data_IF_669248265722
#
_entry.id   IF_669248265722
#
_cell.length_a   1.000
_cell.length_b   1.000
_cell.length_c   1.000
_cell.angle_alpha   90.00
_cell.angle_beta   90.00
_cell.angle_gamma   90.00
#
_symmetry.space_group_name_H-M   'P 1'
#
loop_
_entity.id
_entity.type
_entity.pdbx_description
1 polymer ?
#
# COMPACT_ATOMS: atom_id res chain seq x y z
N UNK A 1 -9.93 2.48 -24.02
CA UNK A 1 -9.72 0.90 -25.35
C UNK A 1 -11.12 0.38 -24.65
N UNK A 2 -12.15 0.22 -26.09
CA UNK A 2 -13.16 -0.88 -25.79
C UNK A 2 -12.82 -2.14 -25.13
N UNK A 3 -13.27 -2.70 -24.08
CA UNK A 3 -13.22 -3.62 -23.25
C UNK A 3 -11.89 -3.87 -22.42
N UNK A 4 -11.68 -2.62 -22.28
CA UNK A 4 -10.43 -2.59 -21.00
C UNK A 4 -10.91 -2.00 -19.95
N UNK A 5 -10.91 -2.50 -18.36
CA UNK A 5 -11.30 -1.83 -17.37
C UNK A 5 -10.18 -1.33 -17.02
N UNK A 6 -9.41 0.15 -15.94
CA UNK A 6 -8.84 0.66 -15.68
C UNK A 6 -9.36 0.91 -13.93
N UNK A 7 -9.06 0.21 -13.03
CA UNK A 7 -9.58 0.60 -11.87
C UNK A 7 -8.35 1.41 -10.82
N UNK A 8 -8.30 2.38 -10.25
CA UNK A 8 -7.20 2.84 -9.53
C UNK A 8 -7.70 2.44 -7.69
N UNK A 9 -6.77 1.85 -7.44
CA UNK A 9 -6.23 1.57 -6.13
C UNK A 9 -6.16 3.07 -5.08
N UNK A 10 -5.91 2.23 -3.87
CA UNK A 10 -6.19 3.46 -2.60
C UNK A 10 -4.68 3.90 -2.97
N UNK A 11 -3.65 3.13 -2.99
CA UNK A 11 -2.06 3.50 -3.28
C UNK A 11 -2.11 3.97 -4.50
N UNK A 12 -2.67 4.75 -5.31
CA UNK A 12 -2.61 5.18 -6.83
C UNK A 12 -2.15 4.27 -7.68
N UNK A 13 -1.74 2.87 -7.09
CA UNK A 13 -1.70 1.99 -8.27
C UNK A 13 -3.13 1.84 -9.05
N UNK A 14 -3.04 1.46 -10.75
CA UNK A 14 -3.94 1.39 -11.61
C UNK A 14 -3.73 -0.34 -12.29
N UNK A 15 -4.81 -1.06 -11.62
CA UNK A 15 -4.91 -1.93 -12.18
C UNK A 15 -5.92 -2.43 -13.25
N UNK A 16 -5.72 -2.80 -14.47
CA UNK A 16 -6.20 -2.96 -15.74
C UNK A 16 -6.91 -4.35 -15.56
N UNK A 17 -7.81 -4.49 -16.35
CA UNK A 17 -8.87 -5.95 -16.58
C UNK A 17 -9.11 -5.83 -18.20
N UNK A 18 -8.56 -7.04 -18.98
CA UNK A 18 -8.91 -7.14 -20.49
C UNK A 18 -10.11 -8.33 -20.27
N UNK A 19 -10.86 -8.19 -21.02
CA UNK A 19 -12.18 -8.79 -21.51
C UNK A 19 -13.31 -9.56 -20.12
N UNK A 20 -13.14 -8.98 -19.11
CA UNK A 20 -13.27 -8.71 -17.52
C UNK A 20 -12.79 -10.35 -16.55
N UNK A 21 -13.95 -10.96 -16.08
CA UNK A 21 -13.57 -11.78 -14.93
C UNK A 21 -13.73 -13.16 -15.28
N UNK A 22 -13.03 -14.05 -16.04
CA UNK A 22 -13.44 -15.28 -16.21
C UNK A 22 -13.38 -16.39 -14.95
N UNK A 23 -12.86 -16.20 -14.32
CA UNK A 23 -12.78 -16.79 -12.52
C UNK A 23 -12.38 -16.21 -11.52
N UNK A 24 -13.00 -16.69 -10.26
CA UNK A 24 -12.59 -16.00 -9.06
C UNK A 24 -11.39 -16.14 -8.11
N UNK A 25 -10.44 -17.03 -9.05
CA UNK A 25 -9.28 -17.50 -8.45
C UNK A 25 -8.24 -17.49 -9.27
N UNK A 26 -8.25 -17.01 -10.44
CA UNK A 26 -7.14 -16.96 -11.64
C UNK A 26 -6.92 -15.92 -11.65
N UNK A 27 -5.57 -15.16 -11.76
CA UNK A 27 -4.70 -14.09 -11.85
C UNK A 27 -5.70 -13.31 -13.13
N UNK A 28 -5.55 -12.37 -12.94
CA UNK A 28 -6.68 -11.30 -14.29
C UNK A 28 -5.79 -10.43 -15.00
N UNK A 29 -4.48 -10.60 -14.28
CA UNK A 29 -3.39 -9.53 -14.82
C UNK A 29 -3.47 -9.58 -15.95
N UNK A 30 -3.05 -8.67 -16.85
CA UNK A 30 -2.77 -9.00 -18.65
C UNK A 30 -1.44 -8.73 -18.26
N UNK A 31 -0.83 -9.13 -19.04
CA UNK A 31 1.30 -9.58 -19.29
C UNK A 31 1.31 -7.67 -19.76
N UNK A 32 2.33 -7.68 -19.01
CA UNK A 32 2.75 -6.44 -19.09
C UNK A 32 4.24 -6.65 -19.94
N UNK A 33 4.53 -5.66 -21.43
CA UNK A 33 5.71 -6.17 -22.12
C UNK A 33 6.17 -4.40 -22.39
N UNK A 34 7.30 -4.53 -21.69
CA UNK A 34 7.96 -2.58 -22.11
C UNK A 34 9.30 -2.96 -23.13
N UNK A 35 8.64 -2.77 -24.30
CA UNK A 35 10.41 -2.56 -25.29
C UNK A 35 10.86 -3.86 -25.99
N UNK A 36 9.30 -5.03 -25.77
CA UNK A 36 8.97 -6.54 -26.14
C UNK A 36 9.74 -7.25 -25.24
N UNK A 37 10.01 -6.85 -24.02
CA UNK A 37 10.58 -7.97 -22.85
C UNK A 37 9.47 -7.65 -21.72
N UNK A 38 8.48 -8.94 -21.36
CA UNK A 38 7.44 -9.20 -20.35
C UNK A 38 8.34 -8.49 -19.20
N UNK A 39 7.47 -7.70 -18.28
CA UNK A 39 8.07 -7.71 -17.09
C UNK A 39 7.23 -8.33 -15.80
N UNK A 40 7.53 -8.08 -14.59
CA UNK A 40 6.72 -8.69 -13.46
C UNK A 40 6.35 -7.80 -12.60
N UNK A 41 7.04 -6.30 -12.97
CA UNK A 41 5.75 -5.10 -12.35
C UNK A 41 4.78 -4.49 -12.70
N UNK A 42 4.00 -3.40 -12.08
CA UNK A 42 3.12 -3.23 -12.31
C UNK A 42 3.18 -1.51 -13.52
N UNK A 43 2.46 -1.04 -13.39
CA UNK A 43 2.70 0.13 -14.40
C UNK A 43 3.54 1.71 -13.63
N UNK A 44 3.15 1.31 -12.14
CA UNK A 44 3.78 2.28 -11.32
C UNK A 44 5.60 1.77 -12.04
N UNK A 45 6.26 0.89 -12.47
CA UNK A 45 7.41 0.58 -12.67
C UNK A 45 8.01 1.22 -14.12
N UNK A 46 6.89 1.85 -15.02
CA UNK A 46 6.80 2.67 -16.12
C UNK A 46 6.78 4.35 -15.57
N UNK A 47 8.12 4.86 -16.13
CA UNK A 47 7.81 6.64 -16.10
C UNK A 47 6.72 7.10 -17.09
N UNK A 48 5.68 7.77 -17.26
CA UNK A 48 4.61 7.91 -18.16
C UNK A 48 5.17 8.71 -19.40
N UNK A 49 6.08 9.79 -18.42
CA UNK A 49 6.70 10.59 -19.75
C UNK A 49 7.65 10.14 -20.66
N UNK A 50 8.03 8.76 -20.79
CA UNK A 50 8.65 8.57 -21.54
C UNK A 50 8.16 7.21 -22.10
N UNK A 51 6.44 7.25 -22.42
CA UNK A 51 6.27 5.85 -23.09
C UNK A 51 5.92 6.96 -24.54
N UNK A 52 5.88 6.24 -25.46
CA UNK A 52 6.29 6.39 -26.93
C UNK A 52 4.34 6.15 -27.43
N UNK A 53 4.50 4.84 -27.37
CA UNK A 53 2.97 4.17 -27.32
C UNK A 53 2.86 2.99 -26.57
N UNK A 54 1.17 2.80 -26.57
CA UNK A 54 0.77 1.84 -25.60
C UNK A 54 -0.21 0.63 -26.75
N UNK A 55 -0.05 -0.46 -26.82
CA UNK A 55 -0.97 -1.05 -27.46
C UNK A 55 -1.38 -2.51 -26.78
N UNK A 56 -2.86 -3.07 -26.73
CA UNK A 56 -3.37 -3.38 -25.99
C UNK A 56 -3.66 -4.88 -27.02
N UNK A 57 -3.44 -6.07 -27.16
CA UNK A 57 -3.59 -7.10 -27.60
C UNK A 57 -4.60 -7.83 -26.68
N UNK A 58 -5.29 -7.82 -27.66
CA UNK A 58 -6.82 -8.70 -27.10
C UNK A 58 -7.23 -9.79 -27.83
N UNK A 59 -6.75 -10.12 -29.04
CA UNK A 59 -6.82 -11.45 -29.70
C UNK A 59 -5.59 -12.35 -29.68
N UNK A 60 -6.30 -13.89 -29.53
CA UNK A 60 -5.39 -15.03 -29.28
C UNK A 60 -4.20 -14.89 -30.22
N UNK A 61 -4.53 -14.87 -31.52
CA UNK A 61 -3.43 -14.42 -32.18
C UNK A 61 -2.26 -13.38 -32.18
N UNK A 62 -2.60 -12.09 -31.98
CA UNK A 62 -1.82 -10.78 -31.54
C UNK A 62 -0.89 -11.30 -30.14
N UNK A 63 -1.71 -12.29 -29.21
CA UNK A 63 -0.79 -12.77 -27.88
C UNK A 63 -0.18 -14.19 -28.23
N UNK A 64 -0.02 -14.97 -29.03
CA UNK A 64 0.37 -16.07 -28.97
C UNK A 64 2.19 -16.12 -28.78
N UNK A 65 2.64 -15.45 -29.09
CA UNK A 65 4.13 -14.65 -29.35
C UNK A 65 4.23 -14.92 -27.81
N UNK A 66 3.40 -14.42 -26.69
CA UNK A 66 3.65 -14.46 -25.30
C UNK A 66 3.37 -15.92 -24.77
N UNK A 67 2.99 -16.83 -25.15
CA UNK A 67 2.68 -17.97 -24.43
C UNK A 67 1.23 -17.68 -23.72
N UNK A 68 1.46 -19.15 -22.99
CA UNK A 68 0.51 -19.16 -22.03
C UNK A 68 0.07 -18.15 -21.24
N UNK A 69 1.37 -16.88 -20.85
CA UNK A 69 1.16 -15.68 -19.67
C UNK A 69 0.77 -14.60 -20.86
N UNK A 70 -0.09 -14.63 -22.17
CA UNK A 70 -1.09 -13.99 -22.52
C UNK A 70 -2.51 -13.92 -22.72
N UNK A 71 -2.79 -15.11 -22.06
CA UNK A 71 -4.30 -15.64 -21.60
C UNK A 71 -5.06 -14.47 -21.29
N UNK A 72 -4.62 -13.53 -20.48
CA UNK A 72 -5.38 -12.12 -20.27
C UNK A 72 -5.11 -11.41 -20.72
N UNK A 73 -4.69 -11.26 -22.04
CA UNK A 73 -4.06 -10.19 -23.18
C UNK A 73 -2.65 -9.40 -22.94
N UNK A 74 -2.47 -8.83 -23.40
CA UNK A 74 -1.05 -8.22 -23.45
C UNK A 74 -1.26 -6.67 -23.37
N UNK A 75 -0.69 -6.03 -22.14
CA UNK A 75 -0.20 -4.58 -23.04
C UNK A 75 1.00 -4.45 -23.11
N UNK A 76 1.39 -4.14 -24.65
CA UNK A 76 2.75 -3.52 -25.01
C UNK A 76 2.95 -2.25 -25.03
N UNK A 77 4.03 -1.63 -24.17
CA UNK A 77 4.11 -0.52 -24.01
C UNK A 77 5.63 -0.30 -24.73
N UNK A 78 5.74 0.64 -25.58
CA UNK A 78 6.97 0.93 -26.49
C UNK A 78 7.72 2.63 -25.83
N UNK A 79 9.04 2.93 -25.49
CA UNK A 79 9.14 3.70 -24.67
C UNK A 79 10.17 4.64 -25.72
N UNK A 80 9.97 6.25 -25.55
CA UNK A 80 10.73 6.86 -26.39
C UNK A 80 12.32 6.54 -26.35
N UNK A 81 12.84 6.87 -28.12
CA UNK A 81 14.22 6.64 -28.09
C UNK A 81 14.61 8.07 -28.80
N UNK A 82 15.98 8.22 -28.55
CA UNK A 82 16.78 9.02 -29.30
C UNK A 82 16.31 9.44 -31.00
N UNK A 83 16.30 10.72 -30.88
CA UNK A 83 16.14 10.94 -32.41
C UNK A 83 17.17 11.48 -33.25
N UNK A 84 17.25 11.01 -34.48
CA UNK A 84 18.56 11.34 -35.38
C UNK A 84 18.68 13.31 -35.31
N UNK A 85 20.41 13.19 -35.37
CA UNK A 85 20.70 14.40 -35.83
C UNK A 85 20.10 15.72 -34.94
N UNK A 86 19.74 15.33 -33.84
CA UNK A 86 19.22 16.57 -32.53
C UNK A 86 19.21 15.79 -31.81
N UNK A 87 19.90 16.89 -30.65
CA UNK A 87 19.80 17.25 -28.86
C UNK A 87 19.00 17.89 -29.09
N UNK A 88 18.07 17.07 -28.23
CA UNK A 88 16.63 17.47 -27.62
C UNK A 88 16.29 17.37 -26.14
N UNK A 89 16.30 18.72 -25.33
CA UNK A 89 15.67 18.64 -23.54
C UNK A 89 14.33 18.60 -23.59
N UNK A 90 14.12 17.81 -23.05
CA UNK A 90 12.73 17.98 -22.37
C UNK A 90 12.45 18.34 -20.97
N UNK A 91 11.98 19.06 -20.47
CA UNK A 91 11.60 19.40 -18.84
C UNK A 91 9.90 19.01 -19.07
N UNK A 92 9.32 18.72 -18.32
CA UNK A 92 7.87 18.42 -18.09
C UNK A 92 8.01 19.26 -15.79
N UNK A 93 6.87 19.51 -15.89
CA UNK A 93 6.29 20.12 -14.88
C UNK A 93 4.82 19.51 -14.36
N UNK A 94 4.57 19.07 -12.99
CA UNK A 94 2.71 18.16 -12.97
C UNK A 94 2.60 18.41 -11.76
N UNK A 95 1.49 19.21 -11.40
CA UNK A 95 0.81 19.21 -10.06
C UNK A 95 -0.25 18.75 -9.60
N UNK A 96 -0.84 17.89 -9.20
CA UNK A 96 -2.08 17.68 -8.60
C UNK A 96 -2.84 17.74 -7.66
N UNK A 97 -3.51 18.82 -7.78
CA UNK A 97 -3.99 19.36 -6.03
C UNK A 97 -5.21 18.25 -6.30
N UNK A 98 -5.58 17.23 -4.70
CA UNK A 98 -6.97 16.62 -4.88
C UNK A 98 -8.00 17.45 -3.93
N UNK A 99 -8.77 17.41 -3.98
CA UNK A 99 -10.10 18.08 -2.84
C UNK A 99 -10.46 16.88 -1.43
N UNK A 100 -10.44 17.01 -0.39
CA UNK A 100 -10.56 15.99 0.29
C UNK A 100 -11.45 15.49 0.13
N UNK A 101 -11.86 14.01 0.65
CA UNK A 101 -12.72 13.09 0.22
C UNK A 101 -13.97 13.59 1.05
N UNK A 102 -14.99 13.23 0.46
CA UNK A 102 -16.42 13.36 1.06
C UNK A 102 -16.76 12.32 2.48
N UNK A 103 -16.12 12.73 3.48
CA UNK A 103 -16.46 11.72 4.92
C UNK A 103 -17.38 11.21 5.29
N UNK A 104 -18.75 12.01 4.93
CA UNK A 104 -20.48 11.02 4.97
C UNK A 104 -20.66 10.72 4.04
N UNK A 105 -20.03 10.49 2.98
CA UNK A 105 -20.27 9.19 1.75
C UNK A 105 -19.06 8.13 2.17
N UNK A 106 -18.34 8.47 2.33
CA UNK A 106 -17.12 7.26 2.33
C UNK A 106 -17.70 6.58 3.64
N UNK A 107 -17.31 6.68 4.88
CA UNK A 107 -17.88 6.54 6.28
C UNK A 107 -19.25 5.55 5.89
N UNK A 108 -20.18 6.35 5.64
CA UNK A 108 -21.46 5.76 5.13
C UNK A 108 -22.41 5.35 6.26
N UNK A 109 -22.00 6.47 7.65
CA UNK A 109 -22.40 6.15 9.32
C UNK A 109 -23.39 7.08 9.13
N UNK A 110 -24.34 6.81 10.20
CA UNK A 110 -25.68 7.18 10.61
C UNK A 110 -24.97 8.86 11.60
N UNK A 111 -26.21 9.69 11.87
CA UNK A 111 -25.61 10.66 12.41
C UNK A 111 -25.70 10.14 13.71
N UNK A 112 -25.07 10.95 14.71
CA UNK A 112 -24.79 10.85 16.04
C UNK A 112 -26.05 10.92 16.59
N UNK A 113 -27.20 10.87 16.68
CA UNK A 113 -28.27 11.36 17.17
C UNK A 113 -29.40 9.87 16.66
N UNK A 114 -29.27 9.25 15.45
CA UNK A 114 -29.64 8.38 14.93
C UNK A 114 -28.45 6.95 15.88
N UNK A 115 -27.34 6.90 15.98
CA UNK A 115 -26.51 6.06 16.12
C UNK A 115 -27.06 5.76 17.68
N UNK A 116 -27.06 7.14 18.45
CA UNK A 116 -27.90 6.53 19.97
C UNK A 116 -28.77 6.12 20.28
N UNK A 117 -29.44 6.31 19.39
CA UNK A 117 -31.16 5.98 19.49
C UNK A 117 -31.29 4.73 19.12
N UNK A 118 -30.08 4.39 17.98
CA UNK A 118 -30.31 2.71 17.41
C UNK A 118 -29.76 2.01 18.72
N UNK A 119 -28.90 2.55 19.37
CA UNK A 119 -27.80 1.27 20.59
C UNK A 119 -28.53 1.57 21.68
N UNK A 120 -29.73 2.47 22.22
CA UNK A 120 -30.12 2.69 22.93
C UNK A 120 -31.41 1.59 22.90
N UNK A 121 -32.22 1.38 21.81
CA UNK A 121 -32.81 -0.13 21.26
C UNK A 121 -32.68 -1.22 21.38
N UNK A 122 -31.10 -1.24 21.44
CA UNK A 122 -30.69 -2.27 20.78
C UNK A 122 -29.91 -3.14 21.90
N UNK A 123 -30.04 -2.30 23.21
CA UNK A 123 -29.82 -2.71 24.64
C UNK A 123 -31.36 -3.01 25.18
N UNK A 124 -32.12 -2.01 25.43
CA UNK A 124 -33.32 -2.15 25.74
C UNK A 124 -33.87 -3.69 25.50
N UNK A 125 -33.73 -4.21 24.19
CA UNK A 125 -34.06 -5.23 23.53
C UNK A 125 -32.65 -6.52 23.94
N UNK A 126 -31.81 -6.31 24.77
CA UNK A 126 -31.08 -7.50 25.32
C UNK A 126 -30.08 -8.20 23.87
N UNK A 127 -30.32 -7.72 22.65
CA UNK A 127 -29.22 -8.07 21.95
C UNK A 127 -27.91 -7.88 21.80
N UNK A 128 -27.02 -7.39 23.27
CA UNK A 128 -26.03 -7.46 23.52
C UNK A 128 -25.68 -8.13 24.83
N UNK A 129 -26.72 -7.89 25.55
CA UNK A 129 -26.14 -7.80 27.13
C UNK A 129 -26.47 -9.12 27.88
N UNK A 130 -27.11 -10.10 27.21
CA UNK A 130 -27.42 -11.26 27.70
C UNK A 130 -26.15 -12.35 27.27
N UNK A 131 -25.26 -12.30 26.09
CA UNK A 131 -24.21 -12.99 25.82
C UNK A 131 -22.72 -12.33 27.14
N UNK A 132 -23.27 -11.38 27.42
CA UNK A 132 -22.47 -10.69 28.56
C UNK A 132 -22.08 -11.09 29.56
N UNK A 133 -23.24 -10.98 29.78
CA UNK A 133 -23.70 -10.99 31.68
C UNK A 133 -23.30 -12.74 32.12
N UNK A 134 -23.03 -13.51 31.33
CA UNK A 134 -23.25 -15.08 31.28
C UNK A 134 -21.15 -15.24 31.13
N UNK A 135 -20.32 -13.95 30.16
CA UNK A 135 -19.46 -14.12 29.73
C UNK A 135 -18.19 -14.54 30.65
N UNK A 136 -16.99 -15.21 31.15
CA UNK A 136 -16.27 -15.41 31.50
C UNK A 136 -15.29 -13.53 31.44
N UNK A 137 -14.40 -13.62 32.25
CA UNK A 137 -13.91 -12.08 33.13
C UNK A 137 -12.99 -11.66 31.62
N UNK A 138 -12.33 -12.63 31.19
CA UNK A 138 -11.28 -12.23 30.29
C UNK A 138 -12.31 -11.70 28.90
N UNK A 139 -13.27 -12.58 28.48
CA UNK A 139 -14.41 -11.74 27.74
C UNK A 139 -14.90 -10.70 27.68
N UNK A 140 -15.42 -10.31 28.96
CA UNK A 140 -15.73 -9.23 29.35
C UNK A 140 -14.95 -7.77 29.02
N UNK A 141 -13.84 -7.75 29.16
CA UNK A 141 -12.68 -6.80 28.99
C UNK A 141 -12.47 -6.76 28.01
N UNK A 142 -12.85 -7.68 26.67
CA UNK A 142 -12.83 -7.76 25.55
C UNK A 142 -14.04 -7.10 24.68
N UNK A 143 -15.26 -7.30 25.12
CA UNK A 143 -16.23 -6.86 24.67
C UNK A 143 -16.43 -5.37 25.55
N UNK A 144 -15.79 -4.53 24.57
CA UNK A 144 -15.91 -2.99 24.45
C UNK A 144 -17.98 -2.67 24.51
N UNK A 145 -17.86 -1.84 25.24
CA UNK A 145 -19.16 -1.05 24.90
C UNK A 145 -18.86 0.53 24.41
N UNK A 146 -19.74 1.13 23.73
CA UNK A 146 -19.47 2.32 23.31
C UNK A 146 -20.26 3.29 24.35
N UNK A 147 -19.53 4.86 24.31
CA UNK A 147 -20.19 5.71 25.64
C UNK A 147 -21.70 5.67 25.28
N UNK A 148 -22.53 5.41 24.62
CA UNK A 148 -24.13 5.29 24.67
C UNK A 148 -24.46 4.14 25.66
N UNK A 149 -23.71 3.09 25.21
CA UNK A 149 -23.98 2.00 25.84
C UNK A 149 -23.72 2.07 27.15
N UNK A 150 -22.05 2.82 27.39
CA UNK A 150 -21.73 2.71 28.95
C UNK A 150 -22.66 3.12 29.82
N UNK A 151 -23.46 4.50 29.46
CA UNK A 151 -24.02 5.65 30.07
C UNK A 151 -25.54 4.21 30.98
N UNK A 152 -25.78 3.56 29.20
CA UNK A 152 -27.04 2.75 29.82
C UNK A 152 -26.76 1.67 31.03
N UNK A 153 -25.92 1.04 30.95
CA UNK A 153 -25.14 0.18 31.55
C UNK A 153 -24.54 0.48 33.38
N UNK A 154 -24.04 1.72 33.28
CA UNK A 154 -24.19 2.59 34.49
C UNK A 154 -25.32 2.63 35.00
N UNK A 155 -26.23 3.41 34.69
CA UNK A 155 -27.55 3.69 34.98
C UNK A 155 -28.37 2.29 35.41
N UNK A 156 -27.94 0.89 34.84
CA UNK A 156 -28.59 -0.06 35.15
C UNK A 156 -27.95 -0.68 35.99
N UNK A 157 -26.98 -0.87 36.29
CA UNK A 157 -26.07 -1.32 37.29
C UNK A 157 -25.27 -0.74 38.03
N UNK A 158 -24.43 0.34 37.97
CA UNK A 158 -23.68 1.27 38.73
C UNK A 158 -24.07 2.37 39.46
N UNK A 159 -25.75 2.45 39.11
CA UNK A 159 -26.34 3.64 40.03
C UNK A 159 -26.32 4.63 39.54
N UNK A 160 -26.01 5.13 38.60
CA UNK A 160 -26.24 6.59 37.42
C UNK A 160 -27.50 6.33 37.76
N UNK A 161 -28.11 7.88 37.95
CA UNK A 161 -29.54 8.44 37.53
C UNK A 161 -29.50 8.17 36.26
N UNK A 162 -31.18 7.90 36.02
CA UNK A 162 -31.90 8.72 34.26
C UNK A 162 -31.48 9.78 34.18
N UNK A 163 -31.67 10.93 34.92
CA UNK A 163 -31.54 11.88 34.43
C UNK A 163 -30.06 12.25 33.97
N UNK A 164 -29.02 11.62 34.62
CA UNK A 164 -27.26 11.60 34.39
C UNK A 164 -27.19 10.79 33.04
N UNK A 165 -27.75 10.01 32.93
CA UNK A 165 -27.88 9.35 31.53
C UNK A 165 -28.85 10.12 30.45
N UNK A 166 -29.39 10.49 30.63
CA UNK A 166 -30.30 11.49 29.63
C UNK A 166 -29.63 12.34 29.11
N UNK A 167 -29.08 13.12 30.19
CA UNK A 167 -28.51 13.91 29.59
C UNK A 167 -26.98 13.81 28.99
N UNK A 168 -26.29 12.79 29.19
CA UNK A 168 -25.20 12.37 28.64
C UNK A 168 -25.58 11.41 27.26
N UNK A 169 -26.60 11.10 27.24
CA UNK A 169 -27.16 10.59 25.97
C UNK A 169 -27.56 11.51 24.78
N UNK A 170 -28.15 12.68 25.38
CA UNK A 170 -28.26 13.85 24.57
C UNK A 170 -26.87 15.24 24.11
N UNK A 171 -25.86 14.91 25.02
CA UNK A 171 -24.74 15.39 24.56
C UNK A 171 -24.09 14.43 23.34
N UNK A 172 -24.19 12.94 24.07
CA UNK A 172 -23.76 12.33 22.56
C UNK A 172 -24.54 12.56 21.38
N UNK A 173 -26.08 12.69 21.24
CA UNK A 173 -26.56 13.09 20.34
C UNK A 173 -26.34 14.41 19.54
N UNK A 174 -25.67 15.50 20.61
CA UNK A 174 -25.23 16.56 20.08
C UNK A 174 -23.73 16.83 19.18
N UNK A 175 -22.79 15.72 20.08
CA UNK A 175 -21.55 16.04 19.43
C UNK A 175 -20.98 14.75 18.37
N UNK A 176 -20.27 15.33 16.92
CA UNK A 176 -19.74 15.03 16.27
C UNK A 176 -17.87 14.76 15.74
N UNK A 177 -17.94 13.85 15.35
CA UNK A 177 -16.31 13.87 15.43
C UNK A 177 -15.98 14.39 13.90
N UNK A 178 -17.03 14.55 12.73
CA UNK A 178 -16.15 14.96 11.46
C UNK A 178 -15.55 15.84 11.05
N UNK A 179 -15.83 16.98 11.92
CA UNK A 179 -14.84 17.97 12.32
C UNK A 179 -13.68 17.63 12.54
N UNK A 180 -13.29 17.10 13.51
CA UNK A 180 -12.10 16.42 14.05
C UNK A 180 -11.42 15.28 13.35
N UNK A 181 -12.19 14.87 12.40
CA UNK A 181 -11.49 13.69 11.81
C UNK A 181 -10.70 14.50 9.97
N UNK A 182 -11.46 15.20 9.83
CA UNK A 182 -11.14 16.35 9.09
C UNK A 182 -9.81 17.03 9.62
N UNK A 183 -9.62 17.99 10.50
CA UNK A 183 -8.80 18.94 11.29
C UNK A 183 -7.34 18.07 11.69
N UNK A 184 -7.27 16.70 11.82
CA UNK A 184 -6.47 16.02 12.84
C UNK A 184 -5.89 14.71 11.71
N UNK A 185 -6.26 14.13 11.09
CA UNK A 185 -6.55 13.06 10.16
C UNK A 185 -6.73 13.09 8.66
N UNK A 186 -6.92 14.09 8.27
CA UNK A 186 -7.00 14.71 6.57
C UNK A 186 -6.02 15.99 6.25
N UNK A 187 -5.72 15.84 4.91
CA UNK A 187 -4.40 16.61 4.50
C UNK A 187 -5.13 17.08 2.94
N UNK A 188 -4.89 17.93 2.63
CA UNK A 188 -5.04 18.14 1.35
C UNK A 188 -3.81 17.21 0.30
N UNK A 189 -4.86 16.26 -0.34
CA UNK A 189 -3.65 15.41 -1.46
C UNK A 189 -2.81 16.52 -2.57
N UNK A 190 -1.59 15.84 -2.76
CA UNK A 190 -0.68 16.87 -3.58
C UNK A 190 0.12 15.70 -4.03
N UNK A 191 0.32 15.87 -5.43
CA UNK A 191 0.86 14.91 -6.40
C UNK A 191 1.97 16.19 -7.05
N UNK A 192 2.84 15.59 -7.21
CA UNK A 192 4.20 16.39 -7.88
C UNK A 192 5.00 15.40 -8.70
N UNK A 193 4.97 16.10 -9.77
CA UNK A 193 5.90 15.07 -10.98
C UNK A 193 7.27 16.14 -11.59
N UNK A 194 8.28 15.55 -11.58
CA UNK A 194 9.19 16.51 -12.32
C UNK A 194 10.00 15.86 -13.15
N UNK A 195 9.95 15.85 -14.18
CA UNK A 195 10.69 14.56 -15.44
C UNK A 195 11.69 15.56 -15.93
N UNK A 196 12.35 15.46 -16.12
CA UNK A 196 13.79 15.78 -17.55
C UNK A 196 14.15 14.91 -18.25
N UNK A 197 14.00 15.07 -19.73
CA UNK A 197 14.86 13.70 -20.60
C UNK A 197 15.62 15.07 -21.53
N UNK A 198 16.68 13.60 -22.17
CA UNK A 198 17.56 14.33 -22.70
C UNK A 198 17.67 13.13 -24.19
N UNK A 199 17.40 13.43 -25.26
CA UNK A 199 17.24 12.69 -26.61
C UNK A 199 18.54 13.00 -27.43
N UNK A 200 19.13 12.53 -28.01
CA UNK A 200 20.12 12.45 -29.15
C UNK A 200 20.40 11.49 -29.98
N UNK A 201 21.13 11.40 -31.12
CA UNK A 201 21.40 10.59 -31.80
C UNK A 201 21.95 11.12 -33.41
N UNK A 202 22.76 9.53 -33.50
CA UNK A 202 23.41 10.03 -35.42
C UNK A 202 22.78 8.76 -35.87
N UNK A 203 23.67 8.74 -36.91
CA UNK A 203 23.32 7.85 -38.18
C UNK A 203 22.96 6.08 -37.65
N UNK A 204 24.44 5.83 -36.68
CA UNK A 204 24.90 4.65 -35.92
C UNK A 204 24.32 4.76 -34.72
N UNK A 205 23.83 5.55 -34.06
CA UNK A 205 23.42 5.58 -32.72
C UNK A 205 21.95 6.62 -32.04
N UNK A 206 21.29 6.26 -31.45
CA UNK A 206 20.14 6.92 -30.91
C UNK A 206 20.52 6.69 -29.29
N UNK A 207 20.01 7.73 -28.49
CA UNK A 207 20.35 7.90 -27.19
C UNK A 207 19.19 8.71 -26.47
N UNK A 208 18.52 7.95 -25.57
CA UNK A 208 17.05 8.81 -24.49
C UNK A 208 17.79 8.57 -23.53
N UNK A 209 17.88 9.31 -22.39
CA UNK A 209 17.77 9.27 -20.96
C UNK A 209 16.68 10.05 -20.43
N UNK A 210 16.03 9.63 -19.42
CA UNK A 210 14.88 10.47 -18.29
C UNK A 210 15.49 10.63 -17.07
N UNK A 211 15.34 11.49 -16.28
CA UNK A 211 15.00 11.43 -15.07
C UNK A 211 13.79 11.98 -13.88
N UNK A 212 12.86 11.01 -13.23
CA UNK A 212 12.14 11.19 -12.58
C UNK A 212 12.01 11.83 -11.58
N UNK A 213 11.22 12.66 -11.00
CA UNK A 213 10.95 12.88 -9.20
C UNK A 213 9.67 13.00 -9.45
N UNK A 214 8.79 12.43 -8.36
CA UNK A 214 7.28 12.18 -8.01
C UNK A 214 7.40 12.38 -6.56
N UNK A 215 6.67 12.88 -5.77
CA UNK A 215 6.09 12.93 -4.66
C UNK A 215 4.51 13.22 -4.37
N UNK A 216 3.79 11.99 -3.69
CA UNK A 216 2.46 11.75 -3.53
C UNK A 216 2.17 12.01 -2.14
N UNK A 217 1.49 13.16 -1.70
CA UNK A 217 0.57 13.07 0.17
C UNK A 217 -0.90 12.50 -0.41
N UNK A 218 -1.01 11.92 0.37
CA UNK A 218 -2.57 11.79 0.17
C UNK A 218 -3.30 12.27 0.69
N UNK A 219 -4.50 11.96 0.88
CA UNK A 219 -5.61 12.84 1.90
C UNK A 219 -5.46 12.17 3.50
N UNK A 220 -5.13 11.24 3.87
CA UNK A 220 -4.53 10.96 5.03
C UNK A 220 -3.02 11.44 5.71
N UNK A 221 -3.26 11.71 6.74
CA UNK A 221 -1.74 12.15 7.43
C UNK A 221 -1.04 10.74 7.19
N UNK A 222 0.40 11.45 7.04
CA UNK A 222 1.37 9.88 7.43
C UNK A 222 1.10 9.35 6.63
N UNK A 223 1.06 9.41 5.12
CA UNK A 223 0.31 8.53 4.04
C UNK A 223 1.11 9.55 2.95
N UNK A 224 1.94 8.61 2.16
CA UNK A 224 2.31 9.04 0.92
C UNK A 224 3.88 8.51 0.15
N UNK A 225 4.10 9.21 -0.81
CA UNK A 225 5.66 8.23 -1.12
C UNK A 225 6.01 9.00 -1.88
N UNK A 226 7.50 9.23 -2.38
CA UNK A 226 8.30 9.78 -2.86
C UNK A 226 9.00 9.00 -3.66
N UNK A 227 9.03 8.99 -5.12
CA UNK A 227 9.74 7.98 -5.99
C UNK A 227 10.81 9.13 -7.23
N UNK A 228 12.06 7.77 -7.15
CA UNK A 228 13.34 8.42 -8.15
C UNK A 228 13.24 7.38 -9.29
N UNK A 229 13.27 7.72 -10.58
CA UNK A 229 13.54 7.27 -11.53
C UNK A 229 14.29 7.43 -12.21
N UNK A 230 15.23 6.37 -13.00
CA UNK A 230 16.28 7.16 -13.94
C UNK A 230 15.85 6.04 -15.09
N UNK A 231 16.00 6.39 -16.14
CA UNK A 231 15.58 5.46 -17.84
C UNK A 231 16.85 5.37 -18.48
N UNK A 232 17.42 4.57 -19.23
CA UNK A 232 18.09 5.04 -20.52
C UNK A 232 18.32 3.75 -21.25
N UNK A 233 17.87 5.04 -22.48
CA UNK A 233 17.48 3.62 -23.74
C UNK A 233 18.44 3.74 -25.08
N UNK A 234 19.23 2.97 -24.92
CA UNK A 234 20.37 3.19 -26.64
C UNK A 234 20.19 2.16 -27.66
N UNK A 235 20.21 2.84 -28.74
CA UNK A 235 20.26 1.80 -29.75
C UNK A 235 21.57 1.85 -30.36
N UNK A 236 22.82 0.83 -30.94
CA UNK A 236 23.88 1.13 -31.57
C UNK A 236 23.60 0.58 -32.50
N UNK A 237 23.74 1.21 -34.28
CA UNK A 237 24.29 -0.30 -35.64
C UNK A 237 25.53 -0.19 -35.22
N UNK A 238 25.98 -1.40 -34.98
CA UNK A 238 27.16 -2.24 -34.96
C UNK A 238 27.52 -2.21 -36.07
N UNK A 239 26.65 -2.78 -37.27
CA UNK A 239 27.30 -3.59 -38.81
C UNK A 239 25.73 -2.59 -39.60
N UNK A 240 25.82 -2.95 -41.07
CA UNK A 240 24.63 -2.70 -41.62
C UNK A 240 23.49 -3.79 -41.17
N UNK A 241 23.58 -4.73 -40.71
CA UNK A 241 22.91 -5.72 -40.45
C UNK A 241 22.55 -6.02 -39.07
N UNK A 242 23.17 -5.56 -38.04
CA UNK A 242 23.44 -5.75 -36.58
C UNK A 242 23.48 -4.44 -35.50
N UNK A 243 22.44 -4.92 -35.03
CA UNK A 243 21.87 -3.35 -34.20
C UNK A 243 21.97 -4.34 -33.09
N UNK A 244 23.09 -3.38 -31.87
CA UNK A 244 22.54 -3.52 -30.68
C UNK A 244 21.62 -2.85 -29.38
N UNK A 245 20.90 -2.79 -28.76
CA UNK A 245 20.35 -2.00 -27.29
C UNK A 245 20.31 -2.41 -26.37
N UNK A 246 20.31 -1.52 -25.45
CA UNK A 246 20.63 -1.47 -24.06
C UNK A 246 19.78 -0.61 -23.36
N UNK A 247 18.57 -0.89 -22.40
CA UNK A 247 17.55 -0.39 -21.53
C UNK A 247 17.99 -0.64 -20.25
N UNK A 248 18.08 0.45 -19.69
CA UNK A 248 18.55 0.56 -17.68
C UNK A 248 17.46 1.03 -17.40
N UNK A 249 16.39 0.32 -16.43
CA UNK A 249 16.16 1.07 -15.58
C UNK A 249 16.37 1.28 -14.16
N UNK A 250 16.15 2.25 -13.42
CA UNK A 250 16.60 2.28 -11.80
C UNK A 250 15.59 2.93 -11.07
N UNK A 251 15.03 2.66 -10.23
CA UNK A 251 13.44 3.19 -9.61
C UNK A 251 14.21 2.61 -7.50
N UNK A 252 13.77 3.87 -7.12
CA UNK A 252 13.35 3.85 -5.69
C UNK A 252 12.46 4.75 -5.47
N UNK A 253 11.38 3.43 -4.90
CA UNK A 253 10.07 4.27 -4.28
C UNK A 253 10.28 4.34 -2.47
N UNK A 254 9.93 5.34 -1.76
CA UNK A 254 10.06 5.55 -0.46
C UNK A 254 8.80 5.92 -0.13
N UNK A 255 7.88 4.82 0.73
CA UNK A 255 6.36 5.32 0.75
C UNK A 255 6.47 4.91 2.63
N UNK A 256 5.70 6.09 2.77
CA UNK A 256 5.01 6.19 4.42
C UNK A 256 3.71 5.74 4.60
N UNK A 257 3.25 5.16 5.68
CA UNK A 257 1.75 4.92 6.25
C UNK A 257 1.67 4.48 7.65
N UNK A 258 0.20 5.83 7.76
CA UNK A 258 0.33 5.44 8.98
C UNK A 258 -0.69 4.29 9.81
N UNK A 259 -0.82 3.06 9.26
CA UNK A 259 -1.43 2.03 9.32
C UNK A 259 -2.82 2.17 9.63
N UNK A 260 -3.06 3.35 9.49
CA UNK A 260 -4.64 3.74 9.88
C UNK A 260 -5.43 4.35 8.02
N UNK A 261 -6.06 3.65 7.56
CA UNK A 261 -6.75 3.85 6.12
C UNK A 261 -7.92 4.42 6.72
N UNK A 262 -8.40 5.84 5.69
CA UNK A 262 -9.63 6.51 5.62
C UNK A 262 -10.97 5.22 6.28
N UNK A 263 -11.47 4.53 5.56
CA UNK A 263 -12.38 3.20 6.03
C UNK A 263 -12.05 3.20 6.95
N UNK A 264 -11.31 3.16 7.67
CA UNK A 264 -11.01 2.99 9.40
C UNK A 264 -11.73 3.32 10.25
N UNK A 265 -11.97 5.07 9.69
CA UNK A 265 -12.65 6.40 10.36
C UNK A 265 -14.16 5.62 10.71
N UNK A 266 -14.58 5.02 9.89
CA UNK A 266 -16.02 4.46 10.02
C UNK A 266 -16.19 3.51 11.40
N UNK A 267 -15.30 2.70 11.99
CA UNK A 267 -14.82 1.85 13.40
C UNK A 267 -14.99 3.22 14.46
N UNK A 268 -15.01 4.30 14.30
CA UNK A 268 -15.60 5.07 15.50
C UNK A 268 -16.88 5.61 15.73
N UNK A 269 -17.36 5.59 16.27
CA UNK A 269 -19.03 6.09 16.30
C UNK A 269 -18.51 7.86 16.51
N UNK A 270 -19.93 8.25 15.58
CA UNK A 270 -20.26 9.42 15.15
C UNK A 270 -20.03 10.87 16.16
N UNK A 271 -19.82 10.05 17.53
CA UNK A 271 -19.80 10.88 18.67
C UNK A 271 -18.80 10.74 19.31
N UNK A 272 -17.96 10.03 18.51
CA UNK A 272 -16.37 9.41 19.68
C UNK A 272 -15.63 10.43 19.27
N UNK A 273 -15.07 11.61 20.10
CA UNK A 273 -14.04 12.68 19.47
C UNK A 273 -12.57 11.86 19.61
N UNK A 274 -11.68 12.67 18.56
CA UNK A 274 -10.07 12.46 18.97
C UNK A 274 -9.66 12.91 20.54
N UNK A 275 -10.31 14.30 20.24
CA UNK A 275 -9.37 15.05 21.64
C UNK A 275 -10.51 15.54 22.18
N UNK A 276 -10.37 15.60 23.11
CA UNK A 276 -11.42 16.40 24.76
C UNK A 276 -11.05 18.05 24.09
N UNK A 277 -11.78 18.85 24.86
CA UNK A 277 -12.31 20.35 25.20
C UNK A 277 -10.85 20.54 25.76
N UNK A 278 -10.20 20.08 26.41
CA UNK A 278 -8.88 20.95 27.07
C UNK A 278 -7.73 20.35 26.14
N UNK A 279 -8.12 19.62 24.74
CA UNK A 279 -6.88 19.08 23.71
C UNK A 279 -6.00 18.11 24.55
N UNK A 280 -6.22 17.13 25.41
CA UNK A 280 -6.09 16.30 25.54
C UNK A 280 -6.59 14.98 24.48
N UNK A 281 -6.05 13.81 24.63
CA UNK A 281 -6.80 12.44 23.60
C UNK A 281 -7.94 11.88 24.53
N UNK A 282 -9.10 12.14 23.78
CA UNK A 282 -10.31 11.52 24.15
C UNK A 282 -9.83 9.55 24.35
N UNK A 283 -10.85 9.12 25.03
CA UNK A 283 -10.60 7.50 24.87
C UNK A 283 -11.83 6.95 23.89
N UNK A 284 -11.24 6.33 23.08
CA UNK A 284 -11.76 5.71 22.05
C UNK A 284 -12.11 3.86 22.80
N UNK A 285 -13.14 3.92 22.83
CA UNK A 285 -13.93 2.57 23.25
C UNK A 285 -14.33 1.38 22.70
N UNK A 286 -13.63 1.11 21.23
CA UNK A 286 -13.56 0.05 20.29
C UNK A 286 -12.90 -0.65 20.49
N UNK A 287 -12.19 -0.86 21.67
CA UNK A 287 -11.05 -2.46 21.97
C UNK A 287 -11.54 -3.01 23.17
N UNK A 288 -11.38 -2.02 24.53
CA UNK A 288 -12.18 -2.52 25.82
C UNK A 288 -12.96 -2.05 26.48
N UNK A 289 -13.67 -2.99 27.03
CA UNK A 289 -14.59 -2.16 28.43
C UNK A 289 -13.92 -1.59 29.20
N UNK A 290 -14.55 -0.16 29.34
CA UNK A 290 -13.22 0.62 30.57
C UNK A 290 -13.62 -0.04 31.97
N UNK A 291 -15.36 -0.29 32.23
CA UNK A 291 -15.57 -0.43 33.60
C UNK A 291 -14.88 -1.58 33.73
N UNK A 292 -15.04 -2.61 33.43
CA UNK A 292 -14.23 -3.70 33.26
C UNK A 292 -12.59 -3.41 33.44
N UNK A 293 -11.97 -2.66 32.71
CA UNK A 293 -10.09 -2.38 32.86
C UNK A 293 -10.04 -1.30 34.35
N UNK A 294 -11.26 -1.04 34.49
CA UNK A 294 -11.18 0.00 35.86
C UNK A 294 -10.99 -1.04 37.55
N UNK A 295 -11.33 -2.05 36.94
CA UNK A 295 -11.22 -3.13 38.00
C UNK A 295 -10.12 -3.71 38.54
N UNK A 296 -9.15 -3.18 37.27
CA UNK A 296 -7.74 -3.79 37.44
C UNK A 296 -7.26 -2.75 38.14
N UNK A 297 -5.57 -3.02 38.76
CA UNK A 297 -5.21 -2.24 39.50
C UNK A 297 -4.16 -1.85 38.42
N UNK A 298 -4.76 -0.73 37.79
CA UNK A 298 -4.04 -0.09 36.35
C UNK A 298 -2.60 0.80 36.76
N UNK A 299 -2.76 1.21 37.93
CA UNK A 299 -1.64 2.11 38.52
C UNK A 299 -0.30 1.05 38.66
N UNK A 300 -0.42 -0.62 38.85
CA UNK A 300 0.61 -1.48 39.35
C UNK A 300 1.08 -1.61 37.58
N UNK A 301 0.18 -1.75 36.97
CA UNK A 301 1.13 -1.96 35.65
C UNK A 301 2.12 -1.21 34.79
N UNK A 302 2.72 -1.81 34.10
CA UNK A 302 3.54 -1.17 32.82
C UNK A 302 3.05 0.20 32.68
N UNK A 303 1.75 0.01 31.93
CA UNK A 303 1.76 1.28 31.42
C UNK A 303 -0.03 1.35 32.13
N UNK A 304 -0.17 2.42 32.84
CA UNK A 304 -0.89 2.69 33.72
C UNK A 304 -2.39 3.20 32.90
N UNK A 305 -2.13 4.43 31.35
CA UNK A 305 -3.01 4.19 30.31
C UNK A 305 -2.80 3.40 29.45
N UNK A 306 -4.23 2.49 29.57
CA UNK A 306 -4.44 1.36 28.62
C UNK A 306 -5.54 1.99 27.87
N UNK A 307 -6.06 3.06 27.56
CA UNK A 307 -6.58 3.61 26.27
C UNK A 307 -6.22 3.70 24.94
N UNK A 308 -7.36 3.53 24.03
CA UNK A 308 -7.27 3.64 22.92
C UNK A 308 -7.58 4.94 22.27
N UNK A 309 -6.91 5.57 21.32
CA UNK A 309 -6.91 6.42 20.66
C UNK A 309 -6.91 7.06 19.07
N UNK A 310 -7.63 7.20 18.12
CA UNK A 310 -6.82 6.90 16.88
C UNK A 310 -5.95 7.67 16.23
N UNK A 311 -6.11 9.44 16.79
CA UNK A 311 -4.99 10.13 16.57
C UNK A 311 -3.68 10.07 17.47
N UNK A 312 -3.81 9.50 18.22
CA UNK A 312 -2.51 8.79 19.28
C UNK A 312 -2.14 7.62 18.27
N UNK A 313 -2.52 6.36 17.78
CA UNK A 313 -1.87 5.86 17.08
C UNK A 313 -0.92 5.95 16.03
N UNK A 314 -1.73 6.98 15.16
CA UNK A 314 -1.61 7.66 13.86
C UNK A 314 -0.26 8.12 14.66
N UNK A 315 -0.01 9.06 15.23
CA UNK A 315 1.39 10.05 15.50
C UNK A 315 1.83 9.17 16.17
N UNK A 316 1.93 8.36 16.91
CA UNK A 316 2.74 7.34 17.48
C UNK A 316 3.40 6.36 16.44
N UNK A 317 3.11 6.07 15.39
CA UNK A 317 3.44 4.57 14.45
C UNK A 317 4.38 5.83 13.23
N UNK A 318 5.59 5.12 13.03
CA UNK A 318 6.00 5.11 11.70
C UNK A 318 5.99 3.65 10.90
N UNK A 319 5.24 3.61 10.08
CA UNK A 319 5.40 2.64 8.76
C UNK A 319 6.03 2.70 7.75
N UNK A 320 7.56 2.59 7.58
CA UNK A 320 7.74 2.61 6.00
C UNK A 320 8.26 1.67 5.40
N UNK A 321 8.33 1.81 3.93
CA UNK A 321 8.69 0.52 2.73
C UNK A 321 9.46 1.38 2.04
N UNK A 322 10.77 0.78 1.85
CA UNK A 322 11.20 1.40 0.78
C UNK A 322 11.43 0.03 -0.65
N UNK A 323 10.98 0.34 -1.42
CA UNK A 323 11.00 -0.14 -2.86
C UNK A 323 12.43 0.37 -3.93
N UNK A 324 13.33 -0.57 -4.27
CA UNK A 324 14.76 -0.36 -4.85
C UNK A 324 14.42 -1.51 -6.13
N UNK A 325 14.27 -0.71 -7.48
CA UNK A 325 14.46 -1.85 -8.41
C UNK A 325 15.32 -1.16 -9.77
N UNK A 326 15.77 -1.91 -10.38
CA UNK A 326 17.21 -2.15 -11.27
C UNK A 326 16.39 -3.39 -12.34
N UNK A 327 16.66 -2.91 -13.11
CA UNK A 327 16.17 -3.69 -14.71
C UNK A 327 17.57 -3.06 -15.88
N UNK A 328 18.26 -4.24 -16.26
CA UNK A 328 18.70 -4.09 -17.12
C UNK A 328 18.69 -4.91 -18.38
N UNK A 329 18.37 -4.36 -19.90
CA UNK A 329 17.49 -5.05 -20.59
C UNK A 329 19.01 -5.00 -22.35
N UNK A 330 19.46 -6.14 -22.84
CA UNK A 330 20.58 -6.57 -23.80
C UNK A 330 19.55 -6.71 -24.59
N UNK A 331 19.55 -6.72 -26.03
CA UNK A 331 18.86 -6.86 -27.13
C UNK A 331 19.80 -6.87 -28.21
N UNK A 332 19.88 -8.22 -29.34
CA UNK A 332 20.68 -7.75 -30.69
C UNK A 332 20.07 -8.49 -31.54
N UNK A 333 19.70 -7.46 -32.94
CA UNK A 333 19.17 -7.69 -34.10
C UNK A 333 19.05 -7.74 -34.78
N UNK A 334 19.59 -9.12 -35.44
CA UNK A 334 20.23 -9.21 -36.72
C UNK A 334 19.60 -9.73 -38.09
N UNK A 335 19.56 -8.47 -38.74
CA UNK A 335 19.11 -9.20 -40.36
C UNK A 335 20.22 -10.40 -41.20
N UNK A 336 19.61 -11.43 -41.23
CA UNK A 336 20.33 -12.93 -41.45
C UNK A 336 20.40 -12.78 -43.38
N UNK A 337 19.17 -12.29 -43.57
CA UNK A 337 18.83 -12.03 -45.06
C UNK A 337 17.83 -11.40 -45.12
N UNK A 338 17.63 -10.88 -47.01
CA UNK A 338 16.05 -10.38 -46.93
C UNK A 338 14.55 -11.19 -46.40
N UNK A 339 14.34 -10.67 -45.29
CA UNK A 339 13.06 -11.07 -44.85
C UNK A 339 13.16 -11.92 -43.48
N UNK A 340 14.89 -12.59 -43.39
CA UNK A 340 15.08 -12.96 -41.90
C UNK A 340 15.32 -12.30 -41.09
N UNK A 341 14.99 -12.19 -40.08
CA UNK A 341 15.74 -11.55 -38.85
C UNK A 341 15.63 -12.44 -37.82
N UNK A 342 16.80 -12.56 -37.08
CA UNK A 342 17.01 -12.96 -35.91
C UNK A 342 17.15 -12.11 -34.46
N UNK A 343 16.27 -12.13 -33.59
CA UNK A 343 16.27 -10.97 -32.34
C UNK A 343 16.57 -11.87 -31.31
N UNK A 344 17.24 -11.35 -29.98
CA UNK A 344 18.17 -12.27 -29.00
C UNK A 344 17.54 -10.69 -28.17
N UNK A 345 17.07 -11.47 -26.92
CA UNK A 345 17.16 -10.72 -25.68
C UNK A 345 17.04 -11.18 -24.71
N UNK A 346 18.38 -10.39 -23.54
CA UNK A 346 18.22 -10.47 -22.22
C UNK A 346 18.07 -9.71 -21.25
N UNK A 347 17.15 -9.94 -20.46
CA UNK A 347 17.07 -9.13 -19.06
C UNK A 347 17.46 -9.55 -17.82
N UNK A 348 17.87 -8.81 -17.05
CA UNK A 348 17.97 -8.95 -15.62
C UNK A 348 16.58 -7.87 -14.68
N UNK A 349 16.14 -8.54 -14.17
CA UNK A 349 15.45 -7.41 -13.40
C UNK A 349 15.68 -7.90 -11.58
N UNK A 350 15.83 -6.90 -11.06
CA UNK A 350 15.79 -7.32 -9.45
C UNK A 350 14.86 -5.93 -8.38
N UNK A 351 14.23 -6.33 -7.46
CA UNK A 351 13.43 -5.44 -6.94
C UNK A 351 13.62 -6.03 -5.40
N UNK A 352 13.73 -4.97 -4.80
CA UNK A 352 14.18 -5.08 -3.14
C UNK A 352 13.07 -4.20 -2.62
N UNK A 353 12.55 -4.81 -1.41
CA UNK A 353 11.52 -4.18 -1.06
C UNK A 353 11.38 -4.88 0.77
N UNK A 354 11.91 -2.86 1.15
CA UNK A 354 12.35 -3.17 2.79
C UNK A 354 11.55 -2.38 3.54
N UNK A 355 10.71 -3.21 4.51
CA UNK A 355 9.81 -3.00 5.43
C UNK A 355 10.37 -2.19 7.15
N UNK A 356 9.76 -1.24 7.77
CA UNK A 356 10.39 -0.69 8.79
C UNK A 356 9.45 -0.41 9.27
N UNK A 357 8.77 -1.15 10.13
CA UNK A 357 7.31 -0.36 10.79
C UNK A 357 7.73 -0.08 12.82
N UNK A 358 7.33 0.61 13.18
CA UNK A 358 7.84 1.17 14.60
C UNK A 358 6.52 2.06 15.06
N UNK A 359 6.32 1.11 16.30
CA UNK A 359 4.91 1.64 17.19
C UNK A 359 5.95 2.17 18.04
N UNK A 360 5.81 3.59 18.45
CA UNK A 360 5.99 4.27 19.77
C UNK A 360 5.25 3.21 21.31
N UNK A 361 6.48 3.73 22.53
CA UNK A 361 5.31 3.80 23.22
C UNK A 361 4.04 4.47 23.58
N UNK A 362 3.72 5.32 22.89
CA UNK A 362 2.64 5.86 22.81
C UNK A 362 1.61 5.33 22.54
N UNK A 363 1.99 4.57 21.50
CA UNK A 363 0.55 3.56 20.82
C UNK A 363 -0.18 2.76 21.97
N UNK A 364 -1.28 2.77 21.59
CA UNK A 364 -2.01 1.34 22.29
C UNK A 364 -1.61 -0.04 21.81
N UNK A 365 -1.04 -0.19 20.87
CA UNK A 365 -0.56 -1.22 20.72
C UNK A 365 0.68 -1.55 21.63
N UNK A 366 1.60 -0.86 21.23
CA UNK A 366 3.02 -1.13 22.54
C UNK A 366 2.73 -1.20 23.75
N UNK A 367 1.51 -0.72 24.35
CA UNK A 367 1.11 -0.51 25.39
C UNK A 367 0.45 -1.73 26.19
N UNK A 368 -0.61 -2.38 25.15
CA UNK A 368 -1.47 -3.63 25.34
C UNK A 368 -0.55 -4.68 25.05
N UNK A 369 0.23 -4.35 24.38
CA UNK A 369 1.47 -5.88 24.38
C UNK A 369 1.87 -5.50 25.68
N UNK A 370 2.61 -4.79 26.53
CA UNK A 370 3.74 -5.23 27.63
C UNK A 370 2.66 -5.27 28.43
N UNK A 371 1.72 -5.07 28.96
CA UNK A 371 0.48 -5.13 29.46
C UNK A 371 0.33 -6.09 29.85
N UNK A 372 -0.76 -6.95 28.35
CA UNK A 372 -1.21 -8.21 28.03
C UNK A 372 -0.30 -9.13 28.63
N UNK A 373 1.28 -9.40 28.29
CA UNK A 373 2.47 -9.77 28.55
C UNK A 373 2.87 -10.19 30.16
N UNK A 374 1.65 -8.97 31.01
CA UNK A 374 2.51 -8.50 32.10
C UNK A 374 1.69 -9.91 33.35
N UNK A 375 2.43 -10.53 34.17
CA UNK A 375 1.99 -11.43 34.75
C UNK A 375 1.15 -10.84 36.08
N UNK A 376 -0.26 -11.62 36.19
CA UNK A 376 -1.06 -10.65 37.08
C UNK A 376 -1.80 -12.14 37.70
N UNK A 377 -1.96 -12.18 39.29
CA UNK A 377 -2.89 -13.01 39.39
C UNK A 377 -3.85 -12.45 40.14
N UNK A 378 -5.20 -13.02 39.63
CA UNK A 378 -6.63 -12.44 40.04
C UNK A 378 -7.05 -12.69 41.81
N UNK A 379 -6.67 -13.79 41.95
CA UNK A 379 -6.81 -13.65 43.72
C UNK A 379 -6.15 -12.73 44.75
N UNK A 380 -5.14 -12.59 44.48
CA UNK A 380 -4.04 -11.53 45.45
C UNK A 380 -4.68 -10.05 44.34
N UNK A 381 -4.67 -10.01 43.28
CA UNK A 381 -4.55 -8.67 42.90
C UNK A 381 -2.74 -8.43 42.76
N UNK A 382 -2.02 -9.52 42.41
CA UNK A 382 -0.82 -8.90 42.63
C UNK A 382 -0.07 -9.02 41.09
N UNK A 383 0.55 -7.96 40.60
CA UNK A 383 1.11 -7.79 39.61
C UNK A 383 2.61 -7.99 39.66
N UNK A 384 2.82 -8.73 38.84
CA UNK A 384 4.07 -9.33 38.65
C UNK A 384 4.77 -8.47 37.67
N UNK A 385 5.97 -9.35 37.07
CA UNK A 385 7.12 -8.70 35.49
C UNK A 385 6.50 -8.56 34.47
N UNK A 386 6.19 -7.59 33.66
CA UNK A 386 6.53 -8.04 31.90
C UNK A 386 7.24 -8.79 31.58
N UNK A 387 6.84 -9.81 30.59
CA UNK A 387 7.60 -10.65 29.96
C UNK A 387 8.11 -9.78 28.93
N UNK A 388 7.68 -8.63 28.44
CA UNK A 388 8.05 -7.67 27.28
C UNK A 388 8.32 -6.68 27.65
N UNK A 389 9.45 -5.88 27.28
CA UNK A 389 9.98 -4.47 28.53
C UNK A 389 9.49 -3.24 27.98
N UNK A 390 9.17 -2.42 28.39
CA UNK A 390 8.90 -0.96 28.09
C UNK A 390 9.53 -0.52 27.11
N UNK A 391 8.66 0.26 26.44
CA UNK A 391 9.34 1.31 25.20
C UNK A 391 8.65 0.53 23.96
N UNK A 392 9.01 1.06 22.45
CA UNK A 392 8.13 0.65 21.52
C UNK A 392 8.62 -0.26 20.63
N UNK A 393 7.90 -0.72 20.04
CA UNK A 393 7.79 -2.14 18.74
C UNK A 393 8.71 -1.84 17.20
N UNK A 394 9.74 -2.76 17.63
CA UNK A 394 10.45 -2.49 16.09
C UNK A 394 10.17 -3.66 14.94
N UNK A 395 9.68 -4.16 14.30
CA UNK A 395 8.79 -4.85 13.04
C UNK A 395 9.68 -4.82 11.99
N UNK A 396 10.85 -5.72 11.22
CA UNK A 396 11.40 -4.73 9.65
C UNK A 396 11.23 -6.51 9.31
N UNK A 397 11.71 -6.13 7.86
CA UNK A 397 11.75 -7.33 6.92
C UNK A 397 12.22 -7.12 6.02
N UNK A 398 12.67 -7.76 4.70
CA UNK A 398 13.24 -7.54 3.48
C UNK A 398 12.96 -8.49 2.92
N UNK A 399 12.61 -8.13 1.57
CA UNK A 399 11.86 -9.56 0.16
C UNK A 399 12.74 -8.86 -0.53
N UNK A 400 13.65 -9.45 -1.42
CA UNK A 400 13.77 -9.64 -2.63
C UNK A 400 13.50 -10.60 -3.89
N UNK A 401 13.43 -9.66 -5.18
CA UNK A 401 12.90 -10.71 -6.26
C UNK A 401 13.83 -10.49 -7.06
N UNK A 402 14.14 -11.22 -7.96
CA UNK A 402 14.60 -11.42 -9.19
C UNK A 402 14.45 -12.30 -10.75
N UNK A 403 14.57 -11.83 -11.90
CA UNK A 403 14.19 -12.08 -12.75
C UNK A 403 15.00 -12.12 -13.89
N UNK A 404 15.22 -13.53 -14.81
CA UNK A 404 16.42 -13.22 -15.58
C UNK A 404 15.40 -13.87 -16.96
N UNK A 405 15.59 -13.70 -17.75
CA UNK A 405 14.74 -13.74 -19.10
C UNK A 405 16.04 -13.84 -20.19
N UNK A 406 15.79 -14.92 -21.15
CA UNK A 406 16.66 -14.75 -22.21
C UNK A 406 15.69 -15.31 -23.47
N UNK A 407 15.70 -14.79 -24.58
CA UNK A 407 14.92 -15.32 -25.47
C UNK A 407 15.40 -15.10 -26.57
N UNK A 408 15.19 -15.80 -27.75
CA UNK A 408 15.56 -15.91 -28.94
C UNK A 408 14.65 -16.27 -29.93
N UNK A 409 14.52 -15.39 -31.37
CA UNK A 409 13.64 -15.76 -32.18
C UNK A 409 13.71 -14.94 -33.12
N UNK A 410 13.45 -15.74 -34.41
CA UNK A 410 13.49 -16.04 -35.90
C UNK A 410 12.20 -15.67 -35.85
N UNK A 411 12.13 -14.58 -37.06
CA UNK A 411 11.16 -13.55 -37.99
C UNK A 411 11.41 -13.53 -39.32
N UNK A 412 10.11 -14.46 -40.34
CA UNK A 412 10.89 -14.25 -41.49
C UNK A 412 9.05 -13.57 -42.35
N UNK A 413 9.42 -12.39 -42.70
CA UNK A 413 8.75 -12.11 -43.83
C UNK A 413 8.68 -11.21 -44.92
N UNK A 414 7.92 -12.19 -45.87
CA UNK A 414 8.25 -11.81 -47.30
C UNK A 414 7.33 -11.96 -48.41
N UNK A 415 7.57 -11.34 -49.39
CA UNK A 415 6.22 -11.18 -50.22
C UNK A 415 6.88 -11.47 -51.23
N UNK A 416 6.32 -12.99 -52.26
CA UNK A 416 6.64 -13.57 -53.30
C UNK A 416 5.48 -12.96 -54.43
N UNK A 417 5.93 -12.47 -55.39
CA UNK A 417 5.24 -12.66 -56.92
C UNK A 417 4.16 -11.23 -56.16
N UNK A 418 4.22 -10.43 -55.78
CA UNK A 418 3.32 -8.94 -55.18
C UNK A 418 2.25 -9.68 -54.74
N UNK A 419 1.48 -10.87 -54.72
CA UNK A 419 0.64 -11.75 -54.25
C UNK A 419 0.07 -12.41 -53.30
N UNK A 420 1.41 -13.43 -52.79
CA UNK A 420 1.80 -13.85 -51.61
C UNK A 420 2.89 -13.06 -50.59
N UNK A 421 2.39 -13.05 -49.34
CA UNK A 421 2.64 -12.81 -48.00
C UNK A 421 2.75 -14.04 -47.05
N UNK A 422 4.24 -14.06 -46.58
CA UNK A 422 4.29 -15.03 -45.93
C UNK A 422 5.19 -14.48 -44.30
N UNK A 423 4.38 -14.74 -43.56
CA UNK A 423 4.85 -14.39 -42.43
C UNK A 423 5.18 -15.85 -41.10
N UNK A 424 6.63 -15.71 -40.48
CA UNK A 424 6.48 -16.42 -40.14
C UNK A 424 7.30 -16.76 -38.73
N UNK A 425 7.15 -17.25 -37.58
CA UNK A 425 7.59 -17.10 -36.12
C UNK A 425 8.50 -18.15 -35.68
N UNK A 426 9.42 -18.32 -35.18
CA UNK A 426 10.13 -19.49 -34.25
C UNK A 426 10.91 -19.00 -32.96
N UNK A 427 10.82 -19.17 -31.93
CA UNK A 427 11.48 -19.23 -31.01
C UNK A 427 11.36 -19.35 -29.63
N UNK A 428 12.14 -19.19 -28.70
CA UNK A 428 12.51 -20.22 -26.95
C UNK A 428 13.03 -18.77 -26.44
N UNK A 429 11.85 -19.08 -25.20
CA UNK A 429 12.07 -17.75 -24.03
C UNK A 429 12.78 -18.93 -22.84
N UNK A 430 13.20 -19.05 -21.75
CA UNK A 430 14.03 -19.34 -20.68
C UNK A 430 13.56 -18.13 -19.76
N UNK A 431 12.73 -18.56 -18.74
CA UNK A 431 12.70 -17.31 -17.57
C UNK A 431 13.03 -18.21 -16.57
N UNK A 432 13.38 -16.97 -15.21
CA UNK A 432 13.46 -17.62 -13.89
C UNK A 432 12.78 -16.97 -12.99
N UNK A 433 12.45 -16.87 -12.38
CA UNK A 433 11.60 -16.12 -11.21
C UNK A 433 11.90 -16.36 -9.87
N UNK A 434 13.05 -15.47 -9.03
CA UNK A 434 13.15 -16.17 -7.32
C UNK A 434 13.09 -14.89 -6.73
N UNK A 435 12.06 -15.44 -5.90
CA UNK A 435 12.16 -14.72 -4.81
C UNK A 435 12.54 -15.20 -3.15
N UNK A 436 13.46 -14.01 -2.61
CA UNK A 436 13.92 -14.66 -1.00
C UNK A 436 13.48 -13.20 -0.02
N UNK A 437 12.62 -14.17 0.75
CA UNK A 437 12.20 -13.05 2.00
C UNK A 437 13.35 -13.25 3.67
N UNK A 438 13.85 -12.20 3.87
CA UNK A 438 13.50 -12.47 5.75
C UNK A 438 12.64 -11.46 6.65
N UNK A 439 12.33 -11.86 7.64
CA UNK A 439 11.73 -11.19 8.52
C UNK A 439 12.10 -11.21 9.74
N UNK A 440 12.69 -10.28 10.35
CA UNK A 440 13.34 -10.17 11.63
C UNK A 440 12.75 -10.45 12.73
N UNK A 441 13.42 -10.89 14.15
CA UNK A 441 12.57 -11.37 14.80
C UNK A 441 12.19 -9.61 15.59
N UNK A 442 11.26 -9.83 16.46
CA UNK A 442 10.73 -8.07 16.81
C UNK A 442 11.41 -7.63 17.41
N UNK A 443 11.96 -6.49 17.67
CA UNK A 443 12.45 -6.17 18.61
C UNK A 443 11.24 -5.33 19.51
N UNK A 444 11.35 -5.30 20.84
CA UNK A 444 10.77 -4.75 21.78
C UNK A 444 11.44 -4.08 22.72
N UNK A 445 10.93 -3.30 23.40
CA UNK A 445 11.48 -1.69 24.31
C UNK A 445 12.62 -1.11 23.94
N UNK A 446 11.94 -0.57 22.26
CA UNK A 446 13.08 -0.27 21.36
C UNK A 446 12.79 1.28 21.42
N UNK A 447 13.99 2.14 21.75
CA UNK A 447 14.16 3.35 21.98
C UNK A 447 14.41 4.07 20.34
N UNK A 448 13.85 4.53 19.70
CA UNK A 448 14.22 5.10 18.63
C UNK A 448 15.13 6.42 18.47
N UNK A 449 15.72 7.21 19.58
CA UNK A 449 16.54 8.04 20.03
C UNK A 449 17.76 6.90 19.89
N UNK A 450 17.85 6.62 20.76
CA UNK A 450 19.11 6.09 21.13
C UNK A 450 19.41 5.13 20.13
N UNK A 451 18.64 4.09 19.72
CA UNK A 451 18.60 3.33 18.43
C UNK A 451 19.10 1.95 19.61
N UNK A 452 18.66 1.89 20.33
CA UNK A 452 18.60 0.43 21.58
C UNK A 452 17.41 0.17 21.81
N UNK A 453 17.42 -1.79 22.35
CA UNK A 453 16.12 -2.10 22.90
C UNK A 453 16.65 -2.45 24.13
N UNK A 454 15.46 -3.09 25.04
CA UNK A 454 16.19 -3.44 26.09
C UNK A 454 15.74 -4.85 26.04
N UNK A 455 16.69 -5.78 27.04
CA UNK A 455 16.46 -7.12 26.53
C UNK A 455 14.94 -8.09 27.31
N UNK A 456 14.53 -8.89 26.72
CA UNK A 456 13.35 -8.99 27.96
C UNK A 456 14.10 -9.63 29.32
N UNK A 457 13.20 -9.60 30.07
CA UNK A 457 13.52 -10.09 31.35
C UNK A 457 13.46 -11.52 31.70
N UNK A 458 13.46 -12.84 30.72
CA UNK A 458 13.71 -14.03 31.32
C UNK A 458 13.98 -14.08 28.88
N UNK A 459 14.94 -14.13 28.83
CA UNK A 459 15.98 -15.09 28.05
C UNK A 459 15.71 -16.58 27.28
#
# INVERSE_FOLDING_TARGET
VAGMQATEKEDGSIDFLIRGSSSLYADKKPLLVVDGFPIQGDFSSINPNDVESVTVLKDAAAASIWGARSANGVIVVTTKKGKKDKVQVDVQAFVRIGTNPDLEYIMNQADSRTMVDYEMRAFENNWKMAAWEYAPIFSKIQNSLTLAQELYYANKYQGLSKEEMEQGLERLRNTSNRQQLKDYLMQTQLLQQYNVSISGGTERMSNYMSLMYEKNDESTIKRGYEKFMINYNNSYKVTKWLTANLITTLQRKDQETSGVTIGEFSNLSPYEMLLNEDGSYATNLNVYNRAELEKLPLEKLPYSDWSYNMLREVRGREYKTTNTMYRVQLGLNAQIIKGLNYDMRVQYESTSSEYKNYDSEDTFYARNLVNSYTEYNNETQEVGVSRIPKGGVLRSGKTEYSNYVFRNQLNYNNSFAEKHEISALAGIEISQYDTEGTVNPYVYGYNKEKNTSSVPPYG
#
